data_IF_899067505434
#
_entry.id   IF_899067505434
#
_cell.length_a   1.000
_cell.length_b   1.000
_cell.length_c   1.000
_cell.angle_alpha   90.00
_cell.angle_beta   90.00
_cell.angle_gamma   90.00
#
_symmetry.space_group_name_H-M   'P 1'
#
loop_
_entity.id
_entity.type
_entity.pdbx_description
1 polymer ?
#
# COMPACT_ATOMS: atom_id res chain seq x y z
N UNK A 1 5.76 12.96 -7.77
CA UNK A 1 5.78 12.86 -6.20
C UNK A 1 4.78 14.05 -5.89
N UNK A 2 5.09 15.11 -6.11
CA UNK A 2 4.23 16.19 -5.75
C UNK A 2 3.04 16.70 -6.00
N UNK A 3 2.89 16.69 -6.95
CA UNK A 3 1.35 16.35 -7.90
C UNK A 3 0.48 15.49 -6.92
N UNK A 4 0.60 14.94 -6.78
CA UNK A 4 -0.07 13.74 -5.77
C UNK A 4 -0.01 13.92 -4.37
N UNK A 5 0.93 14.32 -3.78
CA UNK A 5 0.79 15.33 -2.87
C UNK A 5 -0.06 16.15 -2.60
N UNK A 6 0.00 17.06 -3.31
CA UNK A 6 -1.10 18.76 -3.32
C UNK A 6 -2.18 18.04 -3.87
N UNK A 7 -2.54 16.62 -4.81
CA UNK A 7 -4.12 15.96 -4.89
C UNK A 7 -4.72 15.53 -4.45
N UNK A 8 -3.94 14.62 -3.53
CA UNK A 8 -4.27 13.50 -1.93
C UNK A 8 -4.73 14.44 -0.80
N UNK A 9 -4.12 15.87 -0.77
CA UNK A 9 -4.74 16.59 0.73
C UNK A 9 -5.77 17.52 0.07
N UNK A 10 -5.62 17.72 -1.29
CA UNK A 10 -7.19 18.47 -1.88
C UNK A 10 -8.15 17.71 -1.59
N UNK A 11 -7.99 16.01 -1.61
CA UNK A 11 -9.12 15.38 -1.36
C UNK A 11 -9.05 14.68 0.20
N UNK A 12 -8.64 15.53 0.62
CA UNK A 12 -8.75 15.50 2.24
C UNK A 12 -8.09 13.95 2.63
N UNK A 13 -7.10 13.28 1.91
CA UNK A 13 -6.58 12.25 2.11
C UNK A 13 -4.96 12.72 2.78
N UNK A 14 -4.48 12.31 3.27
CA UNK A 14 -3.25 12.20 4.24
C UNK A 14 -2.20 11.06 3.03
N UNK A 15 -1.69 11.44 1.94
CA UNK A 15 -0.87 10.53 1.35
C UNK A 15 0.63 10.01 2.22
N UNK A 16 0.72 9.22 2.37
CA UNK A 16 2.31 8.51 3.40
C UNK A 16 2.87 7.66 2.47
N UNK A 17 4.05 7.68 1.71
CA UNK A 17 4.72 6.92 0.91
C UNK A 17 5.78 6.61 1.90
N UNK A 18 6.27 5.49 1.69
CA UNK A 18 7.71 5.12 2.35
C UNK A 18 8.57 5.58 1.38
N UNK A 19 9.32 6.62 2.76
CA UNK A 19 10.84 7.31 1.94
C UNK A 19 11.45 6.28 2.01
N UNK A 20 12.62 5.42 1.66
CA UNK A 20 13.71 4.55 1.22
C UNK A 20 15.17 5.56 1.77
N UNK A 21 15.38 6.64 0.98
CA UNK A 21 16.79 7.67 0.61
C UNK A 21 15.96 8.53 1.89
N UNK A 22 16.71 8.82 2.58
CA UNK A 22 16.18 10.29 3.18
C UNK A 22 17.00 11.51 2.87
N UNK A 23 18.70 10.93 2.62
CA UNK A 23 19.60 11.74 2.16
C UNK A 23 19.61 12.84 0.78
N UNK A 24 19.01 11.70 -0.01
CA UNK A 24 18.29 12.49 -1.49
C UNK A 24 16.76 13.31 -0.94
N UNK A 25 16.21 13.52 0.04
CA UNK A 25 15.31 14.21 -0.22
C UNK A 25 15.04 15.35 0.23
N UNK A 26 14.40 16.47 -0.65
CA UNK A 26 14.70 17.75 -0.72
C UNK A 26 13.39 18.42 0.17
N UNK A 27 13.73 19.39 0.84
CA UNK A 27 12.47 20.03 2.04
C UNK A 27 12.34 21.42 1.07
N UNK A 28 11.37 22.40 0.97
CA UNK A 28 10.63 23.56 -0.27
C UNK A 28 10.42 24.38 1.12
N UNK A 29 10.97 25.65 1.30
CA UNK A 29 10.59 26.94 1.66
C UNK A 29 10.03 27.81 1.52
N UNK A 30 9.43 28.91 1.83
CA UNK A 30 8.75 29.77 1.52
C UNK A 30 10.22 30.78 1.13
N UNK A 31 9.62 31.90 0.07
CA UNK A 31 11.01 32.98 0.06
C UNK A 31 11.02 34.05 1.53
N UNK A 32 12.06 33.82 2.20
CA UNK A 32 12.07 34.57 2.87
C UNK A 32 14.13 34.23 3.86
N UNK A 33 13.97 34.73 4.96
CA UNK A 33 15.51 35.25 5.53
C UNK A 33 15.57 34.07 6.86
N UNK A 34 14.71 32.94 6.97
CA UNK A 34 14.51 31.96 7.62
C UNK A 34 16.01 31.35 7.75
N UNK A 35 17.08 31.04 8.78
CA UNK A 35 18.43 30.03 8.69
C UNK A 35 17.39 28.23 9.07
N UNK A 36 18.20 27.70 8.87
CA UNK A 36 17.34 26.50 9.44
C UNK A 36 18.69 25.43 9.35
N UNK A 37 19.65 25.41 10.26
CA UNK A 37 20.99 24.98 10.35
C UNK A 37 21.25 23.72 10.17
N UNK A 38 20.85 23.01 10.68
CA UNK A 38 20.27 21.86 10.85
C UNK A 38 19.81 20.98 9.65
N UNK A 39 18.72 21.63 9.06
CA UNK A 39 18.28 21.55 7.79
C UNK A 39 18.50 21.39 6.81
N UNK A 40 19.84 22.75 7.04
CA UNK A 40 20.26 23.19 5.54
C UNK A 40 20.99 22.22 4.51
N UNK A 41 21.35 20.81 4.71
CA UNK A 41 21.58 19.57 3.79
C UNK A 41 20.50 19.74 3.14
N UNK A 42 19.15 18.99 2.98
CA UNK A 42 17.73 18.65 2.83
C UNK A 42 17.43 20.06 2.08
N UNK A 43 16.88 21.14 2.71
CA UNK A 43 16.72 22.00 1.86
C UNK A 43 17.24 22.11 -0.12
N UNK A 44 15.95 22.13 -0.50
CA UNK A 44 16.13 22.40 -2.13
C UNK A 44 16.76 24.02 -2.22
N UNK A 45 17.60 23.98 -3.05
CA UNK A 45 17.78 25.52 -3.59
C UNK A 45 16.73 26.20 -4.23
N UNK A 46 16.01 25.64 -4.84
CA UNK A 46 14.57 25.90 -5.39
C UNK A 46 13.51 26.50 -4.15
N UNK A 47 12.88 27.60 -4.11
CA UNK A 47 12.30 28.17 -3.44
C UNK A 47 10.85 27.74 -3.49
N UNK A 48 9.59 27.62 -2.87
CA UNK A 48 7.94 28.17 -2.98
C UNK A 48 8.16 28.79 -3.68
N UNK A 49 7.16 29.03 -5.01
CA UNK A 49 6.67 29.93 -6.09
C UNK A 49 4.61 30.42 -4.84
N UNK A 50 4.41 30.53 -4.08
CA UNK A 50 3.29 30.66 -3.22
C UNK A 50 2.30 31.52 -4.22
N UNK A 51 2.73 32.71 -5.60
CA UNK A 51 2.28 33.64 -6.51
C UNK A 51 1.43 32.78 -7.50
N UNK A 52 1.97 31.28 -7.73
CA UNK A 52 1.82 30.93 -8.88
C UNK A 52 0.60 29.88 -8.36
N UNK A 53 0.49 29.22 -7.26
CA UNK A 53 -0.22 28.74 -6.24
C UNK A 53 -1.62 30.02 -6.41
N UNK A 54 -1.95 30.93 -6.13
CA UNK A 54 -2.22 31.77 -5.77
C UNK A 54 -3.46 32.72 -7.49
N UNK A 55 -2.36 32.88 -8.02
CA UNK A 55 -2.80 32.95 -9.66
C UNK A 55 -3.56 31.28 -10.29
N UNK A 56 -3.67 30.24 -9.94
CA UNK A 56 -4.25 29.04 -10.08
C UNK A 56 -5.31 28.42 -9.63
N UNK A 57 -5.82 28.73 -8.34
CA UNK A 57 -6.42 28.47 -6.89
C UNK A 57 -7.67 28.44 -7.25
N UNK A 58 -8.16 29.09 -8.45
CA UNK A 58 -9.66 28.83 -8.89
C UNK A 58 -10.04 27.57 -9.88
N UNK A 59 -8.74 27.27 -10.46
CA UNK A 59 -8.46 25.79 -11.42
C UNK A 59 -7.91 24.79 -10.71
N UNK A 60 -7.03 24.99 -9.37
CA UNK A 60 -6.61 23.93 -8.72
C UNK A 60 -8.24 23.18 -8.06
N UNK A 61 -9.50 24.31 -7.15
CA UNK A 61 -10.10 23.83 -6.77
C UNK A 61 -11.13 23.08 -7.49
N UNK A 62 -11.02 23.86 -8.92
CA UNK A 62 -12.25 23.27 -9.90
C UNK A 62 -11.51 21.61 -10.16
N UNK A 63 -10.50 21.19 -10.08
CA UNK A 63 -9.94 20.41 -10.65
C UNK A 63 -10.02 19.26 -9.51
N UNK A 64 -9.85 19.53 -8.23
CA UNK A 64 -9.89 18.45 -7.30
C UNK A 64 -11.72 18.14 -7.16
N UNK A 65 -12.42 19.40 -6.95
CA UNK A 65 -13.69 19.49 -7.13
C UNK A 65 -14.23 18.45 -8.19
N UNK A 66 -14.01 18.55 -9.66
CA UNK A 66 -14.49 17.73 -10.35
C UNK A 66 -14.16 16.35 -10.21
N UNK A 67 -12.92 16.01 -9.76
CA UNK A 67 -12.65 14.51 -9.22
C UNK A 67 -13.76 13.67 -8.12
N UNK A 68 -13.89 15.17 -6.86
CA UNK A 68 -14.92 14.38 -6.03
C UNK A 68 -16.17 14.03 -6.54
N UNK A 69 -16.75 14.70 -7.60
CA UNK A 69 -17.79 14.76 -8.01
C UNK A 69 -18.25 13.72 -8.77
N UNK A 70 -16.78 12.83 -9.36
CA UNK A 70 -16.88 12.00 -10.40
C UNK A 70 -16.73 12.02 -12.01
N UNK A 71 -17.01 13.66 -12.35
CA UNK A 71 -17.18 13.78 -13.72
C UNK A 71 -15.74 13.47 -14.40
N UNK A 72 -14.32 13.10 -14.04
CA UNK A 72 -13.35 12.64 -14.37
C UNK A 72 -12.43 11.82 -13.30
N UNK A 73 -11.88 10.58 -13.47
CA UNK A 73 -11.01 10.19 -12.73
C UNK A 73 -9.80 10.66 -12.28
N UNK A 74 -8.91 10.37 -11.13
CA UNK A 74 -8.29 10.97 -10.83
C UNK A 74 -6.62 10.24 -11.91
N UNK A 75 -6.79 9.43 -12.20
CA UNK A 75 -5.91 8.82 -12.98
C UNK A 75 -5.66 9.65 -14.17
N UNK A 76 -6.75 9.63 -15.22
CA UNK A 76 -6.49 10.24 -16.35
C UNK A 76 -6.18 11.72 -16.23
N UNK A 77 -6.29 12.55 -15.49
CA UNK A 77 -6.45 13.77 -15.14
C UNK A 77 -4.92 14.13 -14.37
N UNK A 78 -4.06 12.93 -13.74
CA UNK A 78 -2.81 13.16 -13.61
C UNK A 78 -2.01 12.69 -14.79
N UNK A 79 -2.48 11.68 -15.62
CA UNK A 79 -2.09 11.46 -16.80
C UNK A 79 -1.63 12.54 -17.72
N UNK A 80 -2.75 13.46 -17.85
CA UNK A 80 -2.89 14.67 -18.44
C UNK A 80 -1.97 15.82 -17.91
N UNK A 81 -1.98 16.02 -16.78
CA UNK A 81 -0.67 17.01 -16.32
C UNK A 81 0.37 16.53 -16.57
N UNK A 82 0.85 15.15 -16.57
CA UNK A 82 2.43 14.77 -16.62
C UNK A 82 2.86 14.86 -17.89
N UNK A 83 1.80 15.00 -19.34
CA UNK A 83 2.09 14.44 -20.52
C UNK A 83 3.00 16.24 -20.98
N UNK A 84 2.78 17.33 -20.36
CA UNK A 84 3.15 18.90 -20.65
C UNK A 84 3.36 19.88 -19.12
N UNK A 85 4.29 19.34 -18.11
CA UNK A 85 4.30 19.72 -17.00
C UNK A 85 4.48 20.91 -16.35
N UNK A 86 5.65 21.69 -17.65
CA UNK A 86 6.24 23.08 -17.38
C UNK A 86 5.47 24.29 -18.35
N UNK A 87 4.52 23.28 -19.41
CA UNK A 87 3.73 24.35 -20.31
C UNK A 87 2.20 24.80 -19.54
N UNK A 88 1.72 23.83 -18.65
CA UNK A 88 1.07 23.89 -18.06
C UNK A 88 0.28 24.87 -16.63
N UNK A 89 -0.04 25.97 -16.50
CA UNK A 89 0.03 26.66 -15.38
C UNK A 89 -0.69 26.19 -13.75
N UNK A 90 -1.61 25.38 -14.29
CA UNK A 90 -2.41 24.37 -13.32
C UNK A 90 -1.14 23.07 -13.02
N UNK A 91 -0.66 22.73 -13.45
CA UNK A 91 0.50 21.50 -13.29
C UNK A 91 1.54 22.08 -12.05
N UNK A 92 2.03 23.10 -12.68
CA UNK A 92 3.06 23.83 -12.27
C UNK A 92 2.39 24.76 -10.92
N UNK A 93 1.36 25.26 -10.49
CA UNK A 93 0.55 25.15 -8.93
C UNK A 93 0.42 23.99 -8.50
N UNK A 94 -0.32 22.76 -9.15
CA UNK A 94 -0.43 21.82 -7.82
C UNK A 94 0.66 21.11 -7.34
N UNK A 95 1.66 20.93 -8.13
CA UNK A 95 3.35 21.27 -7.89
C UNK A 95 3.84 21.78 -6.91
N UNK A 96 3.74 22.92 -6.93
CA UNK A 96 3.99 23.73 -5.54
C UNK A 96 3.70 23.80 -4.80
N UNK A 97 1.68 23.59 -4.49
CA UNK A 97 1.23 22.85 -3.22
C UNK A 97 1.55 21.68 -2.93
N UNK A 98 1.92 20.47 -4.05
CA UNK A 98 2.69 19.45 -3.69
C UNK A 98 3.76 19.14 -2.77
N UNK A 99 4.56 20.32 -3.31
CA UNK A 99 6.37 20.15 -2.47
C UNK A 99 5.55 20.92 -0.97
N UNK A 100 4.87 21.79 -0.42
CA UNK A 100 4.54 22.49 1.00
C UNK A 100 4.05 21.00 1.62
N UNK A 101 3.13 20.23 1.35
CA UNK A 101 2.45 19.03 1.30
C UNK A 101 3.74 18.01 1.83
N UNK A 102 4.02 17.70 0.56
CA UNK A 102 5.91 16.77 0.49
C UNK A 102 6.48 17.30 1.71
N UNK A 103 6.92 18.25 1.81
CA UNK A 103 7.54 19.03 2.84
C UNK A 103 7.12 18.73 4.45
N UNK A 104 6.06 19.27 4.38
CA UNK A 104 5.35 19.17 5.94
C UNK A 104 5.34 17.42 6.15
N UNK A 105 5.16 16.09 5.55
CA UNK A 105 4.98 15.06 5.48
C UNK A 105 6.55 14.64 5.66
N UNK A 106 7.49 15.12 5.54
CA UNK A 106 9.05 14.74 5.69
C UNK A 106 8.91 15.12 6.95
N UNK A 107 8.58 16.60 7.63
CA UNK A 107 9.52 16.81 9.19
C UNK A 107 8.12 16.12 9.84
N UNK A 108 6.79 15.91 9.54
CA UNK A 108 6.24 14.33 10.68
C UNK A 108 6.79 13.21 10.52
N UNK A 109 7.62 12.60 9.14
CA UNK A 109 8.19 11.37 9.19
C UNK A 109 9.67 11.33 9.68
N UNK A 110 10.41 12.54 9.96
CA UNK A 110 11.33 12.51 11.03
C UNK A 110 11.17 12.52 12.28
N UNK A 111 10.18 13.22 12.72
CA UNK A 111 9.80 13.12 14.07
C UNK A 111 8.98 12.39 14.55
N UNK A 112 8.01 11.80 14.16
CA UNK A 112 7.39 10.37 14.22
C UNK A 112 7.55 8.96 13.89
N UNK A 113 8.07 8.43 15.01
CA UNK A 113 8.44 6.94 14.90
C UNK A 113 7.11 5.78 14.67
N UNK A 114 5.88 6.38 14.76
CA UNK A 114 4.27 5.69 14.69
C UNK A 114 3.92 5.86 13.27
N UNK A 115 3.98 6.91 12.89
CA UNK A 115 4.18 7.38 11.46
C UNK A 115 5.12 6.09 10.26
N UNK A 116 5.83 6.08 10.93
CA UNK A 116 6.95 5.32 10.17
C UNK A 116 6.82 3.72 10.40
N UNK A 117 6.41 3.31 11.71
CA UNK A 117 5.82 2.09 11.79
C UNK A 117 4.61 1.69 11.16
N UNK A 118 3.44 2.98 10.79
CA UNK A 118 2.34 2.92 10.00
C UNK A 118 2.57 2.31 8.55
N UNK A 119 3.73 3.30 8.15
CA UNK A 119 4.09 3.04 6.58
C UNK A 119 4.81 1.83 6.44
N UNK A 120 6.01 1.58 7.23
CA UNK A 120 6.64 0.35 6.36
C UNK A 120 4.88 -1.02 6.99
N UNK A 121 4.44 -1.08 8.02
CA UNK A 121 2.86 -2.13 8.10
C UNK A 121 2.23 -2.48 6.92
N UNK A 122 2.41 -0.95 6.37
CA UNK A 122 1.91 -1.18 4.83
C UNK A 122 2.36 -1.85 4.03
N UNK A 123 3.72 -1.20 3.94
CA UNK A 123 4.63 -1.86 2.89
C UNK A 123 4.30 -3.86 3.33
N UNK A 124 5.22 -3.72 4.34
CA UNK A 124 5.27 -5.63 5.08
C UNK A 124 3.70 -6.23 4.26
N UNK A 125 2.70 -5.49 4.52
CA UNK A 125 1.77 -6.72 3.57
C UNK A 125 1.50 -6.60 2.76
N UNK A 126 1.58 -5.75 1.72
CA UNK A 126 1.94 -5.55 0.56
C UNK A 126 3.50 -6.46 -0.01
N UNK A 127 4.30 -7.05 0.81
CA UNK A 127 5.49 -7.48 0.46
C UNK A 127 5.11 -9.23 0.81
N UNK A 128 4.68 -9.02 1.95
CA UNK A 128 4.06 -10.57 2.11
C UNK A 128 2.98 -11.25 1.30
N UNK A 129 1.85 -10.14 0.76
CA UNK A 129 1.42 -11.00 -0.37
C UNK A 129 2.00 -11.07 -1.61
N UNK A 130 2.90 -10.27 -2.02
CA UNK A 130 3.88 -10.56 -3.10
C UNK A 130 4.56 -11.93 -2.76
N UNK A 131 4.94 -11.96 -1.57
CA UNK A 131 5.84 -13.24 -1.09
C UNK A 131 4.79 -14.64 -1.28
N UNK A 132 3.57 -14.56 -0.80
CA UNK A 132 2.74 -15.72 -0.89
C UNK A 132 2.61 -15.66 -2.47
N UNK A 133 2.10 -14.80 -3.26
CA UNK A 133 2.00 -15.24 -5.13
C UNK A 133 3.16 -15.88 -5.27
N UNK A 134 4.33 -15.34 -4.91
CA UNK A 134 5.77 -15.69 -5.80
C UNK A 134 5.91 -17.32 -5.64
N UNK A 135 5.70 -17.77 -4.00
CA UNK A 135 5.02 -18.85 -3.45
C UNK A 135 4.47 -19.91 -4.38
N UNK A 136 3.35 -19.39 -4.84
CA UNK A 136 1.92 -20.09 -5.36
C UNK A 136 2.51 -20.29 -6.79
N UNK A 137 2.89 -19.14 -7.13
CA UNK A 137 3.34 -18.99 -8.55
C UNK A 137 5.25 -19.27 -8.90
N UNK A 138 5.79 -21.12 -8.51
CA UNK A 138 7.23 -20.87 -8.36
C UNK A 138 7.32 -21.58 -9.50
N UNK A 139 6.85 -21.79 -10.47
CA UNK A 139 7.01 -22.37 -11.79
C UNK A 139 7.37 -21.32 -12.91
N UNK A 140 8.75 -21.27 -13.89
CA UNK A 140 9.36 -20.61 -14.31
C UNK A 140 9.91 -19.12 -13.79
N UNK A 141 9.71 -19.26 -12.73
CA UNK A 141 10.67 -18.19 -11.68
C UNK A 141 9.51 -17.21 -11.55
N UNK A 142 8.09 -17.35 -11.51
CA UNK A 142 7.02 -16.67 -11.53
C UNK A 142 7.47 -15.73 -12.74
N UNK A 143 7.62 -15.86 -14.24
CA UNK A 143 7.39 -15.25 -15.05
C UNK A 143 6.16 -15.76 -15.68
N UNK A 144 5.55 -14.81 -16.20
CA UNK A 144 4.48 -15.19 -17.12
C UNK A 144 4.97 -14.79 -18.86
N UNK A 145 5.25 -16.42 -19.07
CA UNK A 145 5.82 -16.26 -20.87
C UNK A 145 4.93 -16.68 -21.40
N UNK A 146 3.46 -16.18 -21.55
CA UNK A 146 2.79 -16.74 -22.50
C UNK A 146 2.65 -15.42 -23.69
N UNK A 147 2.35 -16.25 -24.91
CA UNK A 147 2.60 -15.39 -26.37
C UNK A 147 1.18 -14.53 -26.68
N UNK A 148 0.01 -14.63 -25.98
CA UNK A 148 -1.17 -14.04 -25.99
C UNK A 148 -1.30 -13.43 -25.01
N UNK A 149 -1.91 -12.06 -24.82
CA UNK A 149 -2.53 -11.38 -23.52
C UNK A 149 -3.87 -12.18 -23.01
N UNK A 150 -4.81 -12.83 -23.83
CA UNK A 150 -5.42 -13.58 -23.05
C UNK A 150 -5.08 -14.70 -22.04
N UNK A 151 -4.26 -15.35 -22.20
CA UNK A 151 -3.53 -16.68 -21.55
C UNK A 151 -2.49 -15.95 -20.21
N UNK A 152 -2.11 -14.75 -20.53
CA UNK A 152 -1.55 -14.10 -19.64
C UNK A 152 -2.83 -13.40 -18.67
N UNK A 153 -3.79 -13.11 -18.49
CA UNK A 153 -4.64 -12.59 -18.32
C UNK A 153 -5.38 -13.41 -17.32
N UNK A 154 -5.41 -15.04 -18.02
CA UNK A 154 -5.93 -16.13 -17.24
C UNK A 154 -4.92 -16.49 -16.41
N UNK A 155 -4.05 -16.51 -16.39
CA UNK A 155 -2.46 -16.61 -15.26
C UNK A 155 -2.66 -16.08 -14.23
N UNK A 156 -2.69 -14.54 -14.50
CA UNK A 156 -3.07 -13.56 -13.60
C UNK A 156 -4.08 -13.65 -12.86
N UNK A 157 -5.38 -14.03 -13.26
CA UNK A 157 -6.82 -14.46 -12.78
C UNK A 157 -6.80 -15.42 -11.83
N UNK A 158 -6.24 -16.78 -12.01
CA UNK A 158 -6.04 -18.05 -11.49
C UNK A 158 -4.70 -17.41 -10.32
N UNK A 159 -3.52 -17.31 -10.12
CA UNK A 159 -3.01 -16.96 -9.34
C UNK A 159 -3.74 -15.54 -8.40
N UNK A 160 -4.11 -15.26 -8.98
CA UNK A 160 -4.96 -13.75 -8.10
C UNK A 160 -5.95 -14.98 -6.96
N UNK A 161 -6.41 -15.90 -7.66
CA UNK A 161 -8.13 -17.07 -7.10
C UNK A 161 -7.03 -17.79 -6.09
N UNK A 162 -6.44 -18.46 -6.26
CA UNK A 162 -5.42 -18.91 -5.39
C UNK A 162 -5.04 -18.32 -4.44
N UNK A 163 -4.05 -17.67 -4.44
CA UNK A 163 -3.75 -16.60 -3.34
C UNK A 163 -4.97 -16.23 -2.38
N UNK A 164 -5.94 -15.95 -2.70
CA UNK A 164 -7.25 -15.26 -1.97
C UNK A 164 -7.93 -16.45 -1.32
N UNK A 165 -7.55 -17.81 -1.97
CA UNK A 165 -8.72 -18.73 -1.27
C UNK A 165 -7.27 -18.98 0.22
N UNK A 166 -6.14 -19.17 -0.34
CA UNK A 166 -5.11 -19.44 0.75
C UNK A 166 -5.17 -18.18 1.97
N UNK A 167 -6.07 -16.90 1.85
CA UNK A 167 -6.43 -16.18 2.69
C UNK A 167 -7.18 -16.45 3.52
N UNK A 168 -8.28 -17.04 2.41
CA UNK A 168 -9.74 -16.91 2.95
C UNK A 168 -9.68 -18.33 4.20
N UNK A 169 -8.93 -19.37 3.48
CA UNK A 169 -8.66 -20.47 4.77
C UNK A 169 -8.30 -20.03 5.96
N UNK A 170 -6.61 -19.00 5.79
CA UNK A 170 -6.15 -19.02 6.80
C UNK A 170 -6.65 -17.98 7.39
N UNK A 171 -7.66 -17.05 6.89
CA UNK A 171 -8.43 -16.25 8.00
C UNK A 171 -9.57 -16.52 8.55
N UNK A 172 -10.13 -17.83 7.96
CA UNK A 172 -11.17 -18.85 8.62
C UNK A 172 -10.76 -19.92 9.79
N UNK A 173 -9.39 -19.99 9.52
CA UNK A 173 -8.45 -21.39 10.74
C UNK A 173 -8.27 -20.86 11.40
N UNK A 174 -7.46 -19.36 11.64
CA UNK A 174 -7.18 -18.10 12.63
C UNK A 174 -7.90 -18.28 13.38
N UNK A 175 -9.08 -17.66 13.09
CA UNK A 175 -10.61 -17.48 14.18
C UNK A 175 -10.60 -18.47 14.83
N UNK A 176 -10.69 -20.07 14.09
CA UNK A 176 -11.04 -21.22 14.76
C UNK A 176 -9.85 -21.70 15.88
N UNK A 177 -8.60 -21.74 15.72
CA UNK A 177 -7.65 -21.49 16.16
C UNK A 177 -7.48 -20.72 17.47
N UNK A 178 -7.92 -19.26 17.24
CA UNK A 178 -8.40 -18.48 18.53
C UNK A 178 -9.36 -18.79 19.62
N UNK A 179 -10.16 -19.26 18.53
CA UNK A 179 -11.75 -19.91 19.78
C UNK A 179 -11.07 -21.28 20.63
N UNK A 180 -10.28 -22.06 20.07
CA UNK A 180 -9.98 -23.17 20.31
C UNK A 180 -9.32 -23.06 21.65
N UNK A 181 -8.18 -22.16 21.26
CA UNK A 181 -6.92 -21.89 22.48
C UNK A 181 -8.10 -20.89 23.57
N UNK A 182 -8.91 -20.06 23.23
CA UNK A 182 -9.91 -19.60 24.75
C UNK A 182 -10.57 -20.37 25.39
N UNK A 183 -10.79 -21.37 24.69
CA UNK A 183 -11.74 -22.50 24.87
C UNK A 183 -10.82 -23.68 25.69
N UNK A 184 -9.59 -23.66 25.43
CA UNK A 184 -8.68 -24.82 26.34
C UNK A 184 -8.08 -24.07 27.44
N UNK A 185 -8.30 -22.77 28.29
CA UNK A 185 -7.88 -22.04 29.13
C UNK A 185 -6.79 -21.38 28.84
N UNK A 186 -6.14 -21.28 27.38
CA UNK A 186 -5.34 -20.27 27.18
C UNK A 186 -5.46 -18.77 26.27
N UNK A 187 -5.86 -18.01 27.42
CA UNK A 187 -6.87 -17.10 26.56
C UNK A 187 -5.52 -15.74 25.95
N UNK A 188 -6.03 -16.14 24.85
CA UNK A 188 -5.68 -14.72 23.56
C UNK A 188 -6.22 -13.58 23.56
N UNK A 189 -4.55 -12.85 24.33
CA UNK A 189 -4.99 -11.08 24.09
C UNK A 189 -5.38 -10.95 22.75
N UNK A 190 -6.76 -10.14 23.00
CA UNK A 190 -7.15 -9.51 21.39
C UNK A 190 -6.72 -8.90 20.67
N UNK A 191 -5.65 -7.82 22.00
CA UNK A 191 -4.78 -6.61 21.50
C UNK A 191 -3.75 -6.65 20.03
N UNK A 192 -3.65 -8.44 20.03
CA UNK A 192 -2.88 -9.14 19.21
C UNK A 192 -3.19 -9.36 18.19
N UNK A 193 -4.55 -9.34 17.54
CA UNK A 193 -5.16 -9.47 16.60
C UNK A 193 -4.69 -8.67 15.34
N UNK A 194 -3.98 -7.10 16.14
CA UNK A 194 -3.56 -6.69 14.85
C UNK A 194 -2.54 -6.54 14.23
N UNK A 195 -1.58 -7.12 14.43
CA UNK A 195 -0.30 -8.31 14.20
C UNK A 195 -0.57 -9.39 13.76
N UNK A 196 -1.27 -10.01 13.67
CA UNK A 196 -1.85 -11.29 12.59
C UNK A 196 -2.16 -10.68 11.34
N UNK A 197 -1.63 -11.88 10.66
CA UNK A 197 -1.56 -12.03 9.04
C UNK A 197 -2.36 -13.66 8.53
N UNK A 198 -3.04 -13.12 7.68
CA UNK A 198 -3.52 -14.50 7.05
C UNK A 198 -2.91 -14.54 5.46
N UNK A 199 -1.48 -13.95 5.48
CA UNK A 199 -0.71 -14.12 4.13
C UNK A 199 0.72 -15.30 4.64
N UNK A 200 0.07 -16.11 5.83
CA UNK A 200 1.60 -16.56 6.12
C UNK A 200 1.44 -18.16 5.16
N UNK A 201 2.34 -19.18 5.02
CA UNK A 201 1.77 -20.34 4.02
C UNK A 201 2.65 -21.33 4.40
N UNK A 202 3.76 -21.20 5.59
CA UNK A 202 4.56 -22.13 5.80
C UNK A 202 3.96 -23.49 5.60
N UNK A 203 2.99 -23.49 6.61
CA UNK A 203 1.70 -24.78 6.92
C UNK A 203 1.21 -25.39 5.57
N UNK A 204 1.52 -24.59 3.99
CA UNK A 204 0.65 -24.95 2.82
C UNK A 204 1.51 -25.67 2.09
N UNK A 205 0.92 -27.37 1.67
CA UNK A 205 2.13 -27.33 0.67
C UNK A 205 1.58 -27.23 -0.71
N UNK A 206 2.50 -26.51 -1.06
CA UNK A 206 2.56 -25.90 -2.41
C UNK A 206 2.87 -26.47 -3.87
N UNK A 207 4.14 -27.81 -2.98
CA UNK A 207 4.93 -28.59 -4.10
C UNK A 207 4.20 -30.36 -3.45
N UNK A 208 5.01 -31.22 -4.58
CA UNK A 208 4.87 -32.46 -4.37
C UNK A 208 3.45 -32.87 -5.52
N UNK A 209 2.93 -34.36 -4.22
CA UNK A 209 1.92 -35.11 -4.73
C UNK A 209 0.69 -34.38 -4.23
N UNK A 210 0.20 -34.07 -4.90
CA UNK A 210 -1.79 -34.04 -4.09
C UNK A 210 -2.46 -35.53 -3.91
N UNK A 211 -2.57 -36.14 -3.17
CA UNK A 211 -3.36 -37.10 -3.13
C UNK A 211 -4.55 -36.77 -2.29
N UNK A 212 -5.30 -36.81 -3.14
CA UNK A 212 -7.20 -36.33 -3.23
C UNK A 212 -7.52 -37.85 -2.56
N UNK A 213 -7.95 -38.27 -1.14
CA UNK A 213 -8.40 -39.34 -1.29
C UNK A 213 -9.98 -39.08 -1.06
N UNK A 214 -10.67 -39.79 -1.60
CA UNK A 214 -12.06 -39.29 -1.78
C UNK A 214 -12.82 -39.79 -0.88
N UNK A 215 -12.20 -40.41 0.30
CA UNK A 215 -13.30 -41.26 1.97
C UNK A 215 -12.96 -39.68 2.80
N UNK A 216 -12.11 -38.83 2.78
CA UNK A 216 -11.95 -37.73 3.65
C UNK A 216 -12.68 -36.31 3.11
N UNK A 217 -13.88 -36.50 2.56
CA UNK A 217 -15.05 -35.34 2.45
C UNK A 217 -15.01 -34.45 3.92
N UNK A 218 -14.79 -33.14 3.64
CA UNK A 218 -15.01 -32.42 5.17
C UNK A 218 -16.26 -31.87 4.73
N UNK A 219 -17.54 -32.16 5.19
CA UNK A 219 -18.96 -32.29 4.99
C UNK A 219 -19.39 -30.40 4.28
N UNK A 220 -20.01 -30.27 3.96
CA UNK A 220 -20.82 -28.93 3.55
C UNK A 220 -20.64 -27.77 4.67
N UNK A 221 -19.87 -27.00 4.87
CA UNK A 221 -19.68 -25.91 6.07
C UNK A 221 -18.82 -26.40 7.31
N UNK A 222 -18.21 -27.51 6.90
CA UNK A 222 -17.36 -28.21 8.02
C UNK A 222 -15.96 -27.76 8.08
N UNK A 223 -15.01 -28.15 8.74
CA UNK A 223 -13.77 -27.47 9.00
C UNK A 223 -13.13 -29.03 9.01
N UNK A 224 -11.78 -29.19 8.12
CA UNK A 224 -11.00 -29.61 9.32
C UNK A 224 -10.20 -29.79 10.42
N UNK A 225 -10.36 -30.46 10.81
CA UNK A 225 -9.77 -30.54 12.48
C UNK A 225 -8.52 -29.88 12.73
N UNK A 226 -8.13 -29.22 13.93
CA UNK A 226 -7.23 -28.33 14.26
C UNK A 226 -5.84 -29.50 14.90
N UNK A 227 -4.81 -28.82 14.53
CA UNK A 227 -3.71 -29.90 14.91
C UNK A 227 -4.00 -30.18 16.60
N UNK A 228 -3.89 -30.83 17.45
CA UNK A 228 -3.85 -30.95 18.93
C UNK A 228 -2.79 -29.52 19.27
N UNK A 229 -3.61 -29.63 20.69
CA UNK A 229 -2.57 -28.85 21.14
C UNK A 229 -1.51 -29.47 22.14
N UNK A 230 -0.39 -28.86 22.39
CA UNK A 230 0.76 -29.58 23.12
C UNK A 230 0.23 -29.61 24.38
N UNK A 231 0.69 -30.44 25.03
CA UNK A 231 0.46 -30.59 26.50
C UNK A 231 1.04 -29.59 27.55
N UNK A 232 0.46 -29.31 28.65
CA UNK A 232 0.63 -28.03 29.22
C UNK A 232 2.42 -28.21 30.42
#
# INVERSE_FOLDING_TARGET
TDHVFGLMHLLGFRFAPRIRDLGDTKLFIPKGDAAYDALKPMISSDRLNIKQIRAHWDEILRFATSIKQGTVTASLMLRKLGSYPRQNGLAVALRELGRIERTLFILDWLQSVELRRRVQAGLNKGEARNALARAVFFNRLGEIRDRSFEQQRYRASGLNLVTAAIVLWNTAYLERATNALNGHGKPVDETLFQYLSPLGWEHINLTGDYLWRSSTKVGAGKFRPLRPLPPA
#
